data_IF_655941395160
#
_entry.id   IF_655941395160
#
_cell.length_a   1.000
_cell.length_b   1.000
_cell.length_c   1.000
_cell.angle_alpha   90.00
_cell.angle_beta   90.00
_cell.angle_gamma   90.00
#
_symmetry.space_group_name_H-M   'P 1'
#
loop_
_entity.id
_entity.type
_entity.pdbx_description
1 polymer ?
#
# COMPACT_ATOMS: atom_id res chain seq x y z
N UNK A 1 -3.68 25.06 7.60
CA UNK A 1 -3.29 24.41 6.00
C UNK A 1 -3.14 23.05 6.57
N UNK A 2 -3.85 21.83 5.94
CA UNK A 2 -3.13 20.29 6.41
C UNK A 2 -1.61 20.32 5.29
N UNK A 3 -1.10 20.01 5.91
CA UNK A 3 0.42 19.70 5.58
C UNK A 3 0.43 18.37 4.82
N UNK A 4 -0.71 18.36 3.61
CA UNK A 4 -0.04 16.76 3.05
C UNK A 4 1.32 16.86 2.55
N UNK A 5 1.63 15.69 2.26
CA UNK A 5 3.23 15.33 1.67
C UNK A 5 3.17 14.40 0.87
N UNK A 6 3.33 14.69 -0.24
CA UNK A 6 3.41 13.33 -1.23
C UNK A 6 4.82 12.55 -1.48
N UNK A 7 5.02 11.46 -1.34
CA UNK A 7 6.11 10.64 -1.33
C UNK A 7 5.62 9.36 -2.75
N UNK A 8 7.68 9.04 -2.92
CA UNK A 8 7.40 8.48 -4.29
C UNK A 8 8.25 7.28 -3.83
N UNK A 9 8.12 6.50 -4.01
CA UNK A 9 9.48 5.13 -4.22
C UNK A 9 9.44 4.55 -5.09
N UNK A 10 10.67 4.86 -5.56
CA UNK A 10 11.42 3.73 -7.15
C UNK A 10 12.20 2.69 -6.68
N UNK A 11 11.57 1.36 -7.49
CA UNK A 11 12.93 0.79 -7.19
C UNK A 11 13.24 0.35 -9.35
N UNK A 12 14.71 0.31 -9.01
CA UNK A 12 15.59 0.56 -10.61
C UNK A 12 14.70 1.86 -11.50
N UNK A 13 14.77 2.97 -10.89
CA UNK A 13 13.88 4.23 -12.02
C UNK A 13 12.20 3.38 -11.97
N UNK A 14 11.78 2.72 -11.93
CA UNK A 14 10.41 2.32 -12.18
C UNK A 14 9.33 2.87 -10.91
N UNK A 15 8.61 3.30 -10.83
CA UNK A 15 7.56 4.15 -9.70
C UNK A 15 7.35 2.48 -9.33
N UNK A 16 6.94 2.57 -8.01
CA UNK A 16 6.51 0.91 -7.49
C UNK A 16 5.73 1.41 -6.13
N UNK A 17 5.16 2.63 -5.34
CA UNK A 17 4.30 3.79 -4.47
C UNK A 17 4.28 4.73 -4.81
N UNK A 18 3.24 5.55 -5.07
CA UNK A 18 3.31 6.97 -4.68
C UNK A 18 2.40 7.08 -3.04
N UNK A 19 2.00 7.77 -2.39
CA UNK A 19 1.24 7.67 -1.42
C UNK A 19 1.42 9.38 -0.32
N UNK A 20 0.37 9.67 0.32
CA UNK A 20 0.29 10.82 1.29
C UNK A 20 0.46 10.79 2.28
N UNK A 21 0.85 11.67 3.61
CA UNK A 21 1.08 11.87 4.82
C UNK A 21 0.22 13.18 4.96
N UNK A 22 -0.33 12.49 6.26
CA UNK A 22 -0.99 14.07 7.04
C UNK A 22 -0.62 13.77 8.90
N UNK A 23 0.16 14.49 9.29
CA UNK A 23 -0.30 13.60 10.73
C UNK A 23 0.81 12.71 11.20
N UNK A 24 2.10 12.17 10.49
CA UNK A 24 2.45 10.70 10.37
C UNK A 24 1.50 9.22 10.28
N UNK A 25 0.32 9.92 9.34
CA UNK A 25 -0.61 8.93 9.44
C UNK A 25 -1.05 8.91 7.01
N UNK A 26 -1.16 7.80 6.98
CA UNK A 26 -1.76 7.70 5.36
C UNK A 26 -3.19 8.29 5.03
N UNK A 27 -2.83 9.71 4.23
CA UNK A 27 -3.93 10.58 4.27
C UNK A 27 -3.93 11.48 3.13
N UNK A 28 -5.02 10.90 2.10
CA UNK A 28 -4.85 11.37 0.55
C UNK A 28 -4.31 10.32 -0.59
N UNK A 29 -3.95 10.53 -1.39
CA UNK A 29 -3.63 9.31 -2.14
C UNK A 29 -2.83 7.94 -1.88
N UNK A 30 -3.31 6.80 -2.80
CA UNK A 30 -1.94 6.08 -2.06
C UNK A 30 -2.17 4.83 -3.52
N UNK A 31 -1.07 4.83 -4.00
CA UNK A 31 -1.17 4.09 -5.66
C UNK A 31 0.19 2.68 -5.64
N UNK A 32 0.08 1.29 -5.87
CA UNK A 32 1.29 0.59 -6.03
C UNK A 32 0.66 0.36 -7.26
N UNK A 33 2.40 -0.05 -7.54
CA UNK A 33 2.31 -0.31 -9.03
C UNK A 33 3.48 -1.29 -8.91
N UNK A 34 3.55 -2.61 -9.93
CA UNK A 34 4.19 -3.68 -9.87
C UNK A 34 5.68 -3.21 -10.59
N UNK A 35 6.73 -4.15 -10.49
CA UNK A 35 8.29 -3.63 -10.78
C UNK A 35 8.10 -3.41 -12.24
N UNK A 36 7.07 -3.62 -13.10
CA UNK A 36 7.34 -3.09 -14.49
C UNK A 36 6.32 -1.97 -15.10
N UNK A 37 5.98 -1.18 -13.56
CA UNK A 37 5.22 0.22 -13.45
C UNK A 37 3.70 -0.17 -13.68
N UNK A 38 3.50 -1.38 -13.73
CA UNK A 38 1.68 -1.73 -14.20
C UNK A 38 0.71 -1.64 -12.82
N UNK A 39 -0.10 -0.46 -12.71
CA UNK A 39 -0.98 0.05 -11.42
C UNK A 39 -1.52 -1.28 -11.26
N UNK A 40 -1.84 -1.37 -9.83
CA UNK A 40 -1.87 -2.63 -9.28
C UNK A 40 -3.04 -2.59 -8.47
N UNK A 41 -2.83 -1.24 -7.49
CA UNK A 41 -4.03 -0.45 -6.06
C UNK A 41 -3.88 0.84 -6.83
N UNK A 42 -5.49 1.13 -6.43
CA UNK A 42 -5.27 2.88 -6.35
C UNK A 42 -6.36 3.23 -5.45
N UNK A 43 -6.08 4.26 -4.12
CA UNK A 43 -7.14 4.58 -3.27
C UNK A 43 -6.37 5.46 -2.54
N UNK A 44 -7.43 6.12 -2.18
CA UNK A 44 -7.58 7.03 -0.83
C UNK A 44 -7.57 6.74 0.92
N UNK A 45 -6.62 7.17 1.14
CA UNK A 45 -6.80 7.04 2.69
C UNK A 45 -7.21 8.56 3.33
N UNK A 46 -7.79 8.08 4.43
CA UNK A 46 -8.52 9.01 5.69
C UNK A 46 -8.27 8.88 6.43
N UNK A 47 -7.22 10.04 7.45
CA UNK A 47 -7.11 9.62 9.37
C UNK A 47 -6.31 8.32 9.35
N UNK A 48 -5.54 7.65 8.00
CA UNK A 48 -4.80 7.14 8.70
C UNK A 48 -5.51 5.12 8.22
N UNK A 49 -6.57 5.42 7.38
CA UNK A 49 -7.52 4.40 7.04
C UNK A 49 -8.11 4.03 5.16
N UNK A 50 -8.28 3.06 4.82
CA UNK A 50 -8.96 2.63 3.73
C UNK A 50 -10.05 3.82 3.50
N UNK A 51 -10.46 4.47 2.21
CA UNK A 51 -11.60 5.09 2.49
C UNK A 51 -12.42 4.74 1.27
N UNK A 52 -11.76 4.90 0.06
CA UNK A 52 -12.08 4.98 -1.10
C UNK A 52 -11.41 4.08 -2.07
N UNK A 53 -11.57 3.33 -2.69
CA UNK A 53 -10.49 2.65 -3.92
C UNK A 53 -10.04 1.34 -3.49
N UNK A 54 -9.34 0.77 -3.85
CA UNK A 54 -8.47 -0.57 -3.62
C UNK A 54 -7.23 -0.27 -3.14
N UNK A 55 -6.37 -1.48 -2.44
CA UNK A 55 -5.68 -1.19 -1.03
C UNK A 55 -5.08 -2.56 -1.27
N UNK A 56 -3.52 -2.98 -1.34
CA UNK A 56 -3.02 -3.98 -1.33
C UNK A 56 -2.83 -4.08 0.49
N UNK A 57 -3.25 -5.68 1.17
CA UNK A 57 -3.21 -5.58 2.23
C UNK A 57 -2.90 -7.17 2.80
N UNK A 58 -0.81 -6.67 2.83
CA UNK A 58 -0.28 -7.55 2.91
C UNK A 58 -0.11 -8.59 4.51
N UNK A 59 -0.83 -8.11 5.29
CA UNK A 59 -0.94 -8.84 6.28
C UNK A 59 -2.37 -10.32 6.09
N UNK A 60 -2.58 -10.35 5.34
CA UNK A 60 -3.19 -11.54 4.50
C UNK A 60 -2.48 -12.58 4.00
N UNK A 61 -1.11 -11.90 3.59
CA UNK A 61 -0.40 -13.12 3.00
C UNK A 61 0.91 -13.38 3.93
N UNK A 62 1.53 -12.15 4.71
CA UNK A 62 2.52 -12.29 5.73
C UNK A 62 1.91 -12.26 6.84
N UNK A 63 1.57 -13.50 7.83
CA UNK A 63 1.62 -13.46 9.05
C UNK A 63 1.89 -12.95 10.10
N UNK A 64 1.32 -12.78 11.29
CA UNK A 64 2.47 -11.80 12.30
C UNK A 64 3.15 -10.65 12.61
N UNK A 65 3.56 -10.34 11.19
CA UNK A 65 4.06 -9.01 10.98
C UNK A 65 3.16 -7.72 11.05
N UNK A 66 1.74 -7.70 10.72
CA UNK A 66 1.28 -6.54 10.71
C UNK A 66 0.26 -6.93 11.82
N UNK A 67 0.52 -7.08 12.90
CA UNK A 67 -0.74 -7.55 14.41
C UNK A 67 -1.61 -6.33 14.57
N UNK A 68 -1.39 -5.19 14.66
CA UNK A 68 -2.28 -4.03 14.64
C UNK A 68 -2.54 -3.14 14.07
N UNK A 69 -1.96 -2.91 12.98
CA UNK A 69 -2.57 -2.03 11.83
C UNK A 69 -1.64 -2.50 10.55
N UNK A 70 -2.62 -2.82 9.25
CA UNK A 70 -2.01 -3.55 8.75
C UNK A 70 -1.56 -2.30 7.13
N UNK A 71 -1.77 -1.05 8.04
CA UNK A 71 -1.82 -0.14 6.81
C UNK A 71 -0.94 1.00 7.48
N UNK A 72 -0.38 0.90 8.81
CA UNK A 72 0.76 1.63 9.50
C UNK A 72 1.63 2.25 8.48
N UNK A 73 2.42 3.54 8.13
CA UNK A 73 3.12 3.77 7.48
C UNK A 73 4.08 3.12 7.13
N UNK A 74 4.96 3.15 8.70
CA UNK A 74 6.16 2.10 8.70
C UNK A 74 6.41 0.84 7.97
N UNK A 75 5.44 0.09 8.13
CA UNK A 75 5.27 -1.37 7.61
C UNK A 75 4.21 -1.13 6.39
N UNK A 76 3.71 -0.59 5.78
CA UNK A 76 2.82 -0.73 4.96
C UNK A 76 3.57 0.01 3.42
N UNK A 77 4.32 1.18 3.80
CA UNK A 77 4.93 1.75 2.52
C UNK A 77 6.29 2.00 2.68
N UNK A 78 7.55 0.69 3.28
CA UNK A 78 8.61 0.24 3.36
C UNK A 78 9.25 -0.93 2.92
N UNK A 79 7.61 -1.57 3.36
CA UNK A 79 8.60 -3.20 3.37
C UNK A 79 8.14 -4.38 2.24
N UNK A 80 7.27 -3.49 1.87
CA UNK A 80 7.44 -4.25 0.35
C UNK A 80 8.78 -4.31 -0.74
N UNK A 81 8.84 -3.54 -1.09
CA UNK A 81 10.51 -3.72 -1.51
C UNK A 81 11.74 -4.64 -1.20
N UNK A 82 11.64 -4.62 0.05
CA UNK A 82 12.50 -5.57 0.95
C UNK A 82 12.08 -7.07 1.07
N UNK A 83 10.46 -7.13 1.11
CA UNK A 83 10.22 -8.34 0.87
C UNK A 83 10.07 -8.84 -0.10
N UNK A 84 10.01 -8.03 -1.37
CA UNK A 84 10.28 -8.66 -2.99
C UNK A 84 11.59 -9.25 -3.16
N UNK A 85 12.70 -8.23 -2.43
CA UNK A 85 13.75 -8.69 -2.79
C UNK A 85 14.58 -10.00 -2.36
N UNK A 86 13.80 -9.93 -1.09
CA UNK A 86 14.19 -11.08 0.12
C UNK A 86 13.66 -12.47 -0.12
N UNK A 87 12.55 -12.79 -0.70
CA UNK A 87 11.90 -14.18 -0.13
C UNK A 87 10.58 -14.06 -1.09
N UNK A 88 10.08 -13.67 -1.87
CA UNK A 88 9.32 -14.02 -2.87
C UNK A 88 9.52 -15.22 -3.57
N UNK A 89 8.71 -16.32 -4.00
CA UNK A 89 9.11 -17.34 -4.81
C UNK A 89 9.30 -16.88 -6.14
N UNK A 90 10.28 -17.37 -6.78
CA UNK A 90 10.34 -16.99 -8.45
C UNK A 90 9.03 -16.22 -9.33
N UNK A 91 8.14 -16.39 -8.81
CA UNK A 91 6.83 -16.28 -9.31
C UNK A 91 6.57 -14.62 -8.31
N UNK A 92 5.63 -13.96 -9.01
CA UNK A 92 5.33 -12.72 -8.31
C UNK A 92 3.76 -12.89 -7.95
N UNK A 93 3.30 -12.57 -6.93
CA UNK A 93 2.27 -12.91 -5.92
C UNK A 93 0.91 -12.73 -6.67
N UNK A 94 -0.13 -13.14 -7.10
CA UNK A 94 -1.65 -12.40 -7.47
C UNK A 94 -1.84 -12.10 -6.32
N UNK A 95 -1.66 -10.70 -6.81
CA UNK A 95 -2.24 -9.26 -6.00
C UNK A 95 -3.34 -9.58 -5.71
N UNK A 96 -4.45 -9.76 -6.41
CA UNK A 96 -6.13 -10.23 -6.14
C UNK A 96 -6.09 -10.69 -5.07
N UNK A 97 -5.56 -11.80 -4.47
CA UNK A 97 -6.09 -12.96 -3.43
C UNK A 97 -6.02 -11.87 -2.09
N UNK A 98 -4.94 -10.21 -2.56
CA UNK A 98 -5.04 -9.54 -0.91
C UNK A 98 -5.12 -8.56 -1.20
N UNK A 99 -5.97 -8.24 -2.36
CA UNK A 99 -6.32 -6.30 -2.62
C UNK A 99 -7.85 -6.55 -1.71
N UNK A 100 -7.71 -5.51 -1.07
CA UNK A 100 -9.04 -4.96 -0.69
C UNK A 100 -9.77 -4.04 -1.00
N UNK A 101 -11.28 -3.72 -1.42
CA UNK A 101 -12.10 -2.70 -1.73
C UNK A 101 -12.65 -2.01 -0.20
N UNK A 102 -12.98 -0.78 -0.64
CA UNK A 102 -13.48 0.25 0.10
C UNK A 102 -14.25 1.02 -0.61
N UNK A 103 -15.43 1.90 0.22
CA UNK A 103 -16.15 2.13 -0.42
C UNK A 103 -17.20 3.85 0.80
N UNK A 104 -16.32 4.79 0.87
CA UNK A 104 -16.99 5.96 2.11
C UNK A 104 -16.25 5.05 3.52
N UNK A 105 -15.19 4.14 3.48
CA UNK A 105 -14.88 4.38 5.07
C UNK A 105 -14.89 2.55 4.92
N UNK A 106 -16.10 2.04 4.36
CA UNK A 106 -16.66 0.95 4.46
C UNK A 106 -15.84 -0.36 3.32
N UNK A 107 -15.10 -1.16 3.67
CA UNK A 107 -14.61 -2.45 3.06
C UNK A 107 -15.96 -3.01 2.39
N UNK A 108 -15.82 -3.25 0.66
CA UNK A 108 -17.15 -3.70 0.11
C UNK A 108 -16.42 -5.24 -0.22
N UNK A 109 -17.37 -6.16 -0.69
CA UNK A 109 -16.65 -7.14 -1.32
C UNK A 109 -16.06 -7.51 -2.73
#
# INVERSE_FOLDING_TARGET
>A
MKNEIQHIIKNNNVIVLEYSIENNQLDGVCKWYSLDGTLLTNGIFKDGKPYEGSFLNWSLKIQNIFKDNPYEVDTYCKDWIEFYESGFDSNLPDYNEFTEFYKEGKKIN
#
